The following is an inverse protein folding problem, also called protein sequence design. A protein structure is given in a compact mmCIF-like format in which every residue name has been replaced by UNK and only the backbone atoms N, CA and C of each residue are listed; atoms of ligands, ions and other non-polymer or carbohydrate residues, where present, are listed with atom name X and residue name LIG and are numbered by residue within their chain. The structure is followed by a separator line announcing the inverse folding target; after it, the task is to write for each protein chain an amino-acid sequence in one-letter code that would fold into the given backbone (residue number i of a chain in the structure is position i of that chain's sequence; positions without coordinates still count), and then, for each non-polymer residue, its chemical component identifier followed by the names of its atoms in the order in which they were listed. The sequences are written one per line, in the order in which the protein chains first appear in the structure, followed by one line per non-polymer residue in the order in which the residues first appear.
data_IF_041774121515
#
_entry.id   IF_041774121515
#
_cell.length_a   1.000
_cell.length_b   1.000
_cell.length_c   1.000
_cell.angle_alpha   90.00
_cell.angle_beta   90.00
_cell.angle_gamma   90.00
#
_symmetry.space_group_name_H-M   'P 1'
#
loop_
_entity.id
_entity.type
_entity.pdbx_description
1 polymer ?
#
# COMPACT_ATOMS: atom_id res chain seq x y z
N UNK A 1 1.92 9.45 -6.06
CA UNK A 1 2.71 8.75 -6.45
C UNK A 1 2.68 7.66 -5.12
N UNK A 2 2.80 6.35 -5.26
CA UNK A 2 3.44 5.08 -4.03
C UNK A 2 4.86 4.88 -4.52
N UNK A 3 5.45 4.42 -3.48
CA UNK A 3 6.83 4.10 -3.78
C UNK A 3 7.15 3.16 -2.99
N UNK A 4 7.33 1.68 -2.66
CA UNK A 4 7.64 0.75 -2.10
C UNK A 4 8.84 0.30 -1.86
N UNK A 5 9.96 0.28 -1.09
CA UNK A 5 11.03 -0.37 -1.04
C UNK A 5 11.25 -1.27 0.12
N UNK A 6 11.77 -2.53 -0.14
CA UNK A 6 12.18 -3.64 1.20
C UNK A 6 13.71 -3.28 1.41
N UNK A 7 13.70 -3.71 2.35
CA UNK A 7 14.95 -2.75 3.37
C UNK A 7 15.17 -4.54 4.38
N UNK A 8 15.47 -5.11 3.70
CA UNK A 8 15.71 -6.69 4.70
C UNK A 8 14.40 -7.07 5.33
N UNK A 9 14.41 -6.62 6.57
CA UNK A 9 13.31 -7.33 6.89
C UNK A 9 12.06 -6.28 7.33
N UNK A 10 12.34 -4.90 6.65
CA UNK A 10 11.57 -3.71 6.61
C UNK A 10 10.75 -3.51 5.29
N UNK A 11 9.73 -2.94 5.23
CA UNK A 11 9.27 -2.19 4.03
C UNK A 11 9.07 -0.98 4.58
N UNK A 12 9.43 -0.04 3.68
CA UNK A 12 9.24 1.26 3.48
C UNK A 12 8.39 1.73 2.06
N UNK A 13 7.34 1.73 2.83
CA UNK A 13 6.28 2.86 1.91
C UNK A 13 5.79 4.10 1.74
N UNK A 14 6.38 5.18 0.46
CA UNK A 14 6.42 6.51 0.32
C UNK A 14 5.58 6.77 -0.04
N UNK A 15 4.37 7.53 0.25
CA UNK A 15 3.27 8.22 -0.70
C UNK A 15 3.62 9.51 -1.01
N UNK A 16 3.58 10.05 -2.65
CA UNK A 16 3.90 11.21 -2.50
C UNK A 16 2.79 12.21 -3.20
N UNK A 17 2.79 12.94 -2.52
CA UNK A 17 1.56 13.69 -2.87
C UNK A 17 1.63 15.39 -3.39
N UNK A 18 1.16 15.46 -4.46
CA UNK A 18 1.50 17.09 -5.43
C UNK A 18 1.34 18.43 -4.16
N UNK A 19 0.51 18.06 -3.40
CA UNK A 19 -0.60 19.14 -2.42
C UNK A 19 0.20 19.36 -1.27
N UNK A 20 0.97 17.74 -0.45
CA UNK A 20 1.12 17.76 0.98
C UNK A 20 2.66 17.27 1.22
N UNK A 21 3.25 16.78 0.32
CA UNK A 21 4.68 16.51 0.82
C UNK A 21 4.82 15.11 0.45
N UNK A 22 5.96 14.30 1.11
CA UNK A 22 6.10 12.82 1.11
C UNK A 22 5.58 12.48 2.50
N UNK A 23 4.61 11.52 2.64
CA UNK A 23 4.14 10.50 3.83
C UNK A 23 4.76 9.20 3.52
N UNK A 24 6.01 8.86 4.42
CA UNK A 24 6.95 7.20 5.48
C UNK A 24 6.26 6.58 5.97
N UNK A 25 5.78 5.74 5.50
CA UNK A 25 5.20 3.94 6.28
C UNK A 25 6.59 3.14 6.40
N UNK A 26 6.87 2.77 8.11
CA UNK A 26 7.74 1.57 7.67
C UNK A 26 7.35 0.73 8.65
N UNK A 27 7.23 -0.59 7.95
CA UNK A 27 6.16 -1.91 8.23
C UNK A 27 7.48 -2.86 8.57
N UNK A 28 7.23 -3.59 9.11
CA UNK A 28 8.11 -4.83 9.62
C UNK A 28 7.40 -6.54 8.99
N UNK A 29 7.78 -6.35 7.80
CA UNK A 29 7.56 -7.69 7.12
C UNK A 29 6.08 -7.36 6.08
N UNK A 30 5.87 -8.05 4.86
CA UNK A 30 4.60 -8.13 4.46
C UNK A 30 3.30 -8.24 4.62
N UNK A 31 3.29 -9.16 6.05
CA UNK A 31 1.98 -9.00 6.94
C UNK A 31 1.55 -7.27 6.98
N UNK A 32 2.65 -6.87 7.60
CA UNK A 32 1.82 -5.45 8.40
C UNK A 32 1.36 -4.45 7.31
N UNK A 33 2.58 -4.37 5.94
CA UNK A 33 2.15 -3.59 4.99
C UNK A 33 0.99 -3.74 4.57
N UNK A 34 0.28 -5.50 4.39
CA UNK A 34 -1.01 -6.07 3.97
C UNK A 34 -2.43 -5.56 4.77
N UNK A 35 -1.90 -5.10 5.92
CA UNK A 35 -2.94 -4.84 7.11
C UNK A 35 -2.98 -3.39 6.05
N UNK A 36 -2.33 -2.57 6.48
CA UNK A 36 -2.01 -0.98 6.38
C UNK A 36 -2.96 -0.95 4.83
N UNK A 37 -2.38 -1.42 3.54
CA UNK A 37 -2.96 -1.35 2.48
C UNK A 37 -4.84 -1.65 2.45
N UNK A 38 -4.87 -2.85 3.26
CA UNK A 38 -6.31 -3.01 3.77
C UNK A 38 -7.10 -1.87 4.06
N UNK A 39 -6.39 -1.51 5.11
CA UNK A 39 -7.18 -0.30 6.24
C UNK A 39 -7.20 0.99 5.07
N UNK A 40 -6.32 1.12 4.16
CA UNK A 40 -6.36 2.32 3.38
C UNK A 40 -6.94 2.13 2.57
N UNK A 41 -7.43 1.10 1.85
CA UNK A 41 -7.70 0.94 0.70
C UNK A 41 -9.04 -0.36 1.06
N UNK A 42 -10.01 -0.02 1.93
CA UNK A 42 -11.36 -0.58 1.97
C UNK A 42 -12.41 -0.87 1.06
N UNK A 43 -12.85 -2.24 1.12
CA UNK A 43 -13.39 -2.73 0.04
C UNK A 43 -14.29 -2.22 -0.19
N UNK A 44 -14.75 -1.62 0.48
CA UNK A 44 -16.94 -1.26 0.48
C UNK A 44 -16.07 0.16 -0.29
N UNK A 45 -15.34 0.89 -0.45
CA UNK A 45 -14.56 1.65 -1.40
C UNK A 45 -14.80 1.29 -2.85
N UNK A 46 -14.67 0.34 -3.34
CA UNK A 46 -14.07 -0.26 -4.36
C UNK A 46 -15.33 -1.17 -4.90
N UNK A 47 -16.79 -0.90 -4.15
CA UNK A 47 -18.20 -1.40 -4.43
C UNK A 47 -18.64 -1.53 -6.25
N UNK A 48 -18.61 -2.48 -7.26
CA UNK A 48 -18.70 -2.29 -8.67
C UNK A 48 -17.24 -2.00 -9.17
N UNK A 49 -15.96 -2.10 -8.34
CA UNK A 49 -14.97 -2.32 -9.21
C UNK A 49 -14.02 -2.88 -8.33
N UNK A 50 -14.51 -4.16 -7.67
CA UNK A 50 -13.25 -4.98 -7.33
C UNK A 50 -12.22 -5.61 -8.03
N UNK A 51 -12.28 -5.85 -9.53
CA UNK A 51 -10.91 -5.75 -10.16
C UNK A 51 -10.16 -5.03 -9.38
N UNK A 52 -10.55 -3.58 -9.70
CA UNK A 52 -9.51 -2.73 -9.34
C UNK A 52 -8.77 -2.88 -7.98
N UNK A 53 -9.30 -3.45 -6.77
CA UNK A 53 -8.95 -3.60 -5.35
C UNK A 53 -8.26 -4.87 -5.94
N UNK A 54 -8.49 -5.74 -6.28
CA UNK A 54 -8.18 -6.55 -6.23
C UNK A 54 -6.37 -6.60 -7.18
N UNK A 55 -6.20 -6.08 -8.22
CA UNK A 55 -4.90 -5.63 -8.88
C UNK A 55 -4.40 -4.82 -7.78
N UNK A 56 -5.06 -3.74 -7.33
CA UNK A 56 -3.98 -3.28 -6.34
C UNK A 56 -3.19 -3.74 -5.08
N UNK A 57 -4.12 -4.75 -4.20
CA UNK A 57 -3.79 -5.38 -3.33
C UNK A 57 -2.98 -6.29 -3.86
N UNK A 58 -3.10 -6.87 -5.30
CA UNK A 58 -1.96 -7.48 -5.77
C UNK A 58 -0.53 -7.30 -5.68
N UNK A 59 -0.72 -5.64 -6.71
CA UNK A 59 0.83 -5.06 -6.45
C UNK A 59 1.18 -5.03 -5.36
N UNK A 60 0.98 -4.72 -4.37
CA UNK A 60 1.34 -5.05 -2.68
C UNK A 60 1.75 -6.03 -2.70
N UNK A 61 1.22 -7.36 -2.72
CA UNK A 61 1.59 -8.78 -2.52
C UNK A 61 2.93 -9.05 -3.47
N UNK A 62 3.29 -8.29 -4.66
CA UNK A 62 4.01 -8.95 -5.57
C UNK A 62 5.16 -8.24 -5.25
N UNK A 63 5.70 -6.95 -4.19
CA UNK A 63 6.82 -6.44 -3.07
C UNK A 63 7.36 -7.25 -2.92
#
# INVERSE_FOLDING_TARGET
MINVEVQGTKIVLTEITDQWGEECHTFIGRPAMMQWATEKFPKDSFEGTEEEWQAIMDAFKQV
#
